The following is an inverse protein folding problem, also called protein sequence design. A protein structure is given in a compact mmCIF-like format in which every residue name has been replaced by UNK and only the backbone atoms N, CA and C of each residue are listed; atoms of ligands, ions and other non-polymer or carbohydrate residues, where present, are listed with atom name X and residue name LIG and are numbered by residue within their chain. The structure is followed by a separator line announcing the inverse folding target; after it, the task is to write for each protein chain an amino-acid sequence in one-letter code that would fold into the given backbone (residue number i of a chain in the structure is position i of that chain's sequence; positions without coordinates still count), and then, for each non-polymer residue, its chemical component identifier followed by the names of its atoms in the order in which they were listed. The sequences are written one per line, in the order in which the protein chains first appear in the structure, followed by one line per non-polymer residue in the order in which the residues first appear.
data_IF_178283123723
#
_entry.id   IF_178283123723
#
_cell.length_a   1.000
_cell.length_b   1.000
_cell.length_c   1.000
_cell.angle_alpha   90.00
_cell.angle_beta   90.00
_cell.angle_gamma   90.00
#
_symmetry.space_group_name_H-M   'P 1'
#
loop_
_entity.id
_entity.type
_entity.pdbx_description
1 polymer ?
#
# COMPACT_ATOMS: atom_id res chain seq x y z
N UNK A 1 -25.55 -12.86 16.15
CA UNK A 1 -26.59 -13.44 16.93
C UNK A 1 -26.00 -13.77 18.53
N UNK A 2 -26.92 -12.92 19.04
CA UNK A 2 -26.34 -13.31 20.69
C UNK A 2 -26.98 -14.19 21.09
N UNK A 3 -26.37 -15.12 21.17
CA UNK A 3 -27.12 -16.69 21.53
C UNK A 3 -27.60 -16.96 23.07
N UNK A 4 -27.15 -16.13 24.24
CA UNK A 4 -28.30 -16.51 25.14
C UNK A 4 -29.72 -15.79 24.87
N UNK A 5 -29.78 -14.29 24.00
CA UNK A 5 -31.29 -14.22 24.06
C UNK A 5 -31.78 -14.15 22.59
N UNK A 6 -30.83 -14.99 21.44
CA UNK A 6 -31.60 -15.54 20.13
C UNK A 6 -31.87 -13.74 19.25
N UNK A 7 -31.14 -13.21 20.06
CA UNK A 7 -31.15 -11.73 18.89
C UNK A 7 -30.29 -12.02 18.11
N UNK A 8 -30.49 -10.75 17.28
CA UNK A 8 -29.33 -10.08 16.23
C UNK A 8 -28.88 -9.05 16.39
N UNK A 9 -27.42 -8.93 16.70
CA UNK A 9 -26.86 -7.93 17.32
C UNK A 9 -26.67 -6.67 15.68
N UNK A 10 -27.48 -5.49 16.70
CA UNK A 10 -27.38 -4.41 15.43
C UNK A 10 -26.76 -2.92 16.13
N UNK A 11 -26.59 -2.10 15.09
CA UNK A 11 -26.12 -0.55 15.26
C UNK A 11 -27.31 0.26 16.05
N UNK A 12 -27.31 0.54 17.19
CA UNK A 12 -27.87 1.19 17.88
C UNK A 12 -27.83 2.66 17.10
N UNK A 13 -29.45 3.14 16.44
CA UNK A 13 -29.41 4.56 16.13
C UNK A 13 -30.73 5.21 17.02
N UNK A 14 -30.14 6.10 18.04
CA UNK A 14 -30.96 6.54 19.06
C UNK A 14 -30.48 7.75 19.66
N UNK A 15 -30.93 9.17 19.98
CA UNK A 15 -30.81 9.86 20.80
C UNK A 15 -29.42 9.73 21.74
N UNK A 16 -28.23 10.67 21.94
CA UNK A 16 -26.85 10.31 22.75
C UNK A 16 -27.73 10.26 24.21
N UNK A 17 -26.77 9.34 25.32
CA UNK A 17 -25.70 9.00 24.54
C UNK A 17 -25.44 7.51 24.00
N UNK A 18 -26.08 6.71 23.55
CA UNK A 18 -26.10 5.78 22.77
C UNK A 18 -26.34 5.71 21.60
N UNK A 19 -26.38 6.72 20.90
CA UNK A 19 -26.17 6.28 19.35
C UNK A 19 -24.84 5.61 19.12
N UNK A 20 -24.83 5.04 17.94
CA UNK A 20 -24.06 4.36 16.96
C UNK A 20 -23.59 2.86 18.14
N UNK A 21 -24.21 2.64 19.38
CA UNK A 21 -23.43 1.44 20.05
C UNK A 21 -24.14 0.14 19.41
N UNK A 22 -23.30 -1.09 19.76
CA UNK A 22 -24.10 -2.08 19.01
C UNK A 22 -24.36 -2.59 20.37
N UNK A 23 -25.68 -3.36 20.02
CA UNK A 23 -26.59 -3.82 21.07
C UNK A 23 -27.12 -5.15 20.25
N UNK A 24 -27.64 -5.84 21.32
CA UNK A 24 -28.88 -7.07 20.89
C UNK A 24 -30.14 -6.20 20.75
N UNK A 25 -30.27 -6.43 19.21
CA UNK A 25 -31.61 -5.91 18.81
C UNK A 25 -33.05 -6.66 18.67
N UNK A 26 -33.21 -7.31 17.71
CA UNK A 26 -34.65 -8.00 17.74
C UNK A 26 -34.31 -9.79 17.62
N UNK A 27 -35.58 -10.88 17.46
CA UNK A 27 -35.24 -11.87 16.87
C UNK A 27 -35.38 -11.78 15.53
N UNK A 28 -35.93 -10.82 14.70
CA UNK A 28 -35.84 -10.87 13.55
C UNK A 28 -35.02 -10.25 12.79
N UNK A 29 -35.14 -10.53 11.48
CA UNK A 29 -33.89 -9.07 10.83
C UNK A 29 -34.37 -8.01 10.74
N UNK A 30 -33.34 -6.70 10.92
CA UNK A 30 -33.97 -5.59 11.18
C UNK A 30 -34.08 -5.46 8.92
N UNK A 31 -35.18 -4.63 9.16
CA UNK A 31 -35.40 -4.20 7.58
C UNK A 31 -34.31 -3.03 7.37
N UNK A 32 -33.57 -2.06 8.27
CA UNK A 32 -32.80 -1.35 7.25
C UNK A 32 -31.63 -1.63 7.57
N UNK A 33 -31.27 -3.22 7.78
CA UNK A 33 -29.87 -3.60 7.52
C UNK A 33 -29.66 -3.52 8.86
N UNK A 34 -29.29 -3.00 9.99
CA UNK A 34 -28.43 -2.70 10.89
C UNK A 34 -28.05 -3.81 11.48
N UNK A 35 -28.69 -4.87 11.05
CA UNK A 35 -27.82 -5.55 11.85
C UNK A 35 -26.86 -6.69 11.09
N UNK A 36 -26.70 -6.03 9.20
CA UNK A 36 -25.58 -6.33 8.57
C UNK A 36 -23.91 -5.91 9.38
N UNK A 37 -23.49 -6.46 9.21
CA UNK A 37 -22.00 -6.41 9.67
C UNK A 37 -20.56 -6.59 8.61
N UNK A 38 -20.21 -6.12 8.05
CA UNK A 38 -19.03 -6.10 7.34
C UNK A 38 -18.36 -6.57 7.97
N UNK A 39 -17.35 -8.29 7.84
CA UNK A 39 -16.41 -8.79 8.44
C UNK A 39 -15.04 -7.99 7.63
N UNK A 40 -14.34 -7.53 8.64
CA UNK A 40 -12.76 -7.68 8.19
C UNK A 40 -11.70 -7.98 8.37
N UNK A 41 -10.88 -9.22 7.74
CA UNK A 41 -9.77 -9.60 8.06
C UNK A 41 -8.89 -8.24 8.55
N UNK A 42 -8.53 -8.17 9.67
CA UNK A 42 -7.28 -7.60 9.55
C UNK A 42 -5.70 -8.44 10.01
N UNK A 43 -5.72 -9.20 9.47
CA UNK A 43 -4.43 -9.92 8.97
C UNK A 43 -4.56 -9.72 7.91
N UNK A 44 -5.38 -9.64 6.95
CA UNK A 44 -4.86 -9.18 5.31
C UNK A 44 -4.35 -7.85 5.45
N UNK A 45 -5.28 -6.99 6.10
CA UNK A 45 -4.33 -5.37 6.58
C UNK A 45 -2.62 -5.36 6.26
N UNK A 46 -2.38 -6.30 6.80
CA UNK A 46 -0.82 -6.88 6.74
C UNK A 46 -0.12 -7.80 5.68
N UNK A 47 -0.88 -7.93 4.95
CA UNK A 47 -0.20 -9.02 4.11
C UNK A 47 -0.66 -8.22 2.81
N UNK A 48 0.52 -7.66 1.98
CA UNK A 48 0.99 -7.61 0.72
C UNK A 48 0.56 -8.57 -0.58
N UNK A 49 -0.11 -8.11 -1.39
CA UNK A 49 -0.09 -9.32 -2.84
C UNK A 49 1.56 -8.73 -2.93
N UNK A 50 1.80 -10.16 -3.64
CA UNK A 50 3.19 -10.30 -4.18
C UNK A 50 3.97 -9.29 -5.10
N UNK A 51 2.88 -9.32 -6.14
CA UNK A 51 3.13 -8.55 -7.70
C UNK A 51 1.90 -6.98 -7.63
N UNK A 52 2.48 -6.07 -7.47
CA UNK A 52 2.18 -4.74 -7.31
C UNK A 52 2.15 -3.63 -8.05
N UNK A 53 1.40 -2.68 -8.38
CA UNK A 53 1.99 -1.64 -8.72
C UNK A 53 1.72 -0.16 -8.04
N UNK A 54 2.21 0.92 -7.61
CA UNK A 54 2.08 1.76 -6.91
C UNK A 54 1.31 3.00 -7.51
N UNK A 55 0.45 3.32 -7.19
CA UNK A 55 -0.15 4.91 -7.83
C UNK A 55 -0.12 6.08 -6.79
N UNK A 56 0.40 7.05 -7.44
CA UNK A 56 0.46 8.21 -6.27
C UNK A 56 -0.26 9.22 -6.62
N UNK A 57 -0.53 10.28 -5.80
CA UNK A 57 -1.86 11.59 -5.52
C UNK A 57 -1.77 11.93 -6.96
N UNK A 58 -0.82 11.87 -7.99
CA UNK A 58 -0.77 12.34 -9.28
C UNK A 58 -2.04 11.51 -10.24
N UNK A 59 -2.11 10.47 -9.55
CA UNK A 59 -3.20 9.45 -10.10
C UNK A 59 -2.36 8.60 -11.13
N UNK A 60 -0.79 8.45 -11.60
CA UNK A 60 0.26 8.01 -11.72
C UNK A 60 0.89 6.90 -11.43
N UNK A 61 0.19 6.09 -12.33
CA UNK A 61 1.31 4.61 -11.89
C UNK A 61 2.94 4.86 -11.86
N UNK A 62 3.56 4.24 -10.58
CA UNK A 62 5.26 4.64 -10.24
C UNK A 62 6.22 3.35 -11.01
N UNK A 63 6.46 3.47 -12.06
CA UNK A 63 7.36 2.74 -13.04
C UNK A 63 9.18 3.01 -12.45
N UNK A 64 9.79 2.48 -13.38
CA UNK A 64 11.21 2.79 -13.44
C UNK A 64 11.25 3.88 -14.83
N UNK A 65 12.39 4.89 -14.56
CA UNK A 65 12.87 5.41 -15.54
C UNK A 65 14.39 6.00 -15.34
N UNK A 66 15.34 5.98 -16.61
CA UNK A 66 16.44 6.34 -16.23
C UNK A 66 16.74 7.82 -16.63
N UNK A 67 17.27 8.50 -15.46
CA UNK A 67 17.61 10.07 -15.12
C UNK A 67 18.69 10.13 -14.67
N UNK A 68 19.90 10.81 -15.63
CA UNK A 68 21.36 10.94 -15.48
C UNK A 68 21.84 9.53 -15.19
N UNK A 69 21.44 8.54 -15.68
CA UNK A 69 22.47 7.23 -15.95
C UNK A 69 21.96 6.23 -14.44
N UNK A 70 20.55 6.78 -14.04
CA UNK A 70 20.48 6.16 -12.94
C UNK A 70 18.74 5.67 -13.08
N UNK A 71 18.31 4.35 -12.69
CA UNK A 71 16.91 3.56 -12.47
C UNK A 71 16.66 3.98 -11.26
N UNK A 72 15.82 5.09 -11.23
CA UNK A 72 14.93 6.18 -10.82
C UNK A 72 13.35 5.52 -10.67
N UNK A 73 12.37 5.64 -9.60
CA UNK A 73 11.04 5.49 -9.72
C UNK A 73 10.34 7.21 -9.82
N UNK A 74 9.67 7.00 -11.15
CA UNK A 74 8.64 8.15 -11.52
C UNK A 74 7.24 7.90 -11.66
N UNK A 75 6.44 8.84 -11.15
CA UNK A 75 5.02 8.89 -11.10
C UNK A 75 4.79 9.14 -12.53
N UNK A 76 4.72 8.57 -13.44
CA UNK A 76 4.67 9.60 -14.80
C UNK A 76 3.57 8.06 -15.86
N UNK A 77 3.63 6.72 -15.04
CA UNK A 77 2.40 5.93 -16.57
C UNK A 77 1.22 5.75 -16.12
N UNK A 78 0.15 5.68 -17.07
CA UNK A 78 -0.97 5.74 -17.12
C UNK A 78 -1.61 4.55 -16.76
N UNK A 79 -0.75 3.28 -17.03
CA UNK A 79 -1.71 1.78 -16.88
C UNK A 79 -1.10 1.36 -16.03
N UNK A 80 -1.33 0.43 -15.46
CA UNK A 80 -0.90 -0.73 -14.65
C UNK A 80 -0.57 -1.82 -15.56
N UNK A 81 -1.06 -1.93 -16.63
CA UNK A 81 -0.03 -2.83 -17.97
C UNK A 81 1.29 -2.94 -17.97
N UNK A 82 1.68 -1.22 -17.74
CA UNK A 82 3.10 -1.52 -18.60
C UNK A 82 4.15 -1.89 -17.56
N UNK A 83 5.00 -2.64 -18.09
CA UNK A 83 5.85 -3.88 -17.62
C UNK A 83 7.06 -2.80 -16.58
N UNK A 84 7.25 -1.59 -16.92
CA UNK A 84 8.01 -1.08 -16.10
C UNK A 84 7.43 -0.42 -14.21
N UNK A 85 5.70 -0.86 -14.24
CA UNK A 85 5.44 -0.43 -13.22
C UNK A 85 5.11 -1.41 -12.25
N UNK A 86 5.59 -2.79 -12.83
CA UNK A 86 4.98 -4.17 -11.90
C UNK A 86 6.62 -3.87 -10.97
N UNK A 87 6.67 -4.20 -9.45
CA UNK A 87 7.32 -4.71 -8.66
C UNK A 87 6.81 -5.98 -7.79
N UNK A 88 7.42 -6.39 -7.33
CA UNK A 88 7.61 -7.48 -6.50
C UNK A 88 7.82 -7.10 -4.94
N UNK A 89 7.07 -6.95 -4.14
CA UNK A 89 6.87 -6.90 -2.15
C UNK A 89 7.50 -8.28 -1.87
N UNK A 90 8.32 -7.95 -1.23
CA UNK A 90 8.96 -9.22 0.14
C UNK A 90 9.07 -8.90 1.03
N UNK A 91 8.41 -9.43 2.16
CA UNK A 91 8.04 -8.93 3.46
C UNK A 91 8.37 -10.12 4.41
N UNK A 92 9.60 -9.74 5.46
CA UNK A 92 10.64 -10.25 5.93
C UNK A 92 9.55 -11.04 7.57
N UNK A 93 9.69 -12.57 8.13
CA UNK A 93 9.30 -12.19 9.77
C UNK A 93 8.94 -11.68 10.72
N UNK A 94 10.13 -10.74 10.48
CA UNK A 94 10.43 -9.17 10.80
C UNK A 94 9.34 -8.00 10.63
N UNK A 95 8.83 -7.96 9.47
CA UNK A 95 7.73 -6.71 9.02
C UNK A 95 8.34 -5.96 8.36
N UNK A 96 10.04 -6.32 7.72
CA UNK A 96 11.11 -5.70 7.18
C UNK A 96 10.41 -6.03 5.44
N UNK A 97 9.90 -4.90 4.97
CA UNK A 97 9.93 -4.94 3.24
C UNK A 97 11.03 -4.50 2.64
N UNK A 98 11.19 -5.26 1.77
CA UNK A 98 11.86 -5.00 0.24
C UNK A 98 11.30 -5.31 -1.09
N UNK A 99 11.48 -4.13 -1.82
CA UNK A 99 10.44 -4.21 -3.21
C UNK A 99 11.41 -4.02 -4.16
N UNK A 100 11.29 -5.35 -5.43
CA UNK A 100 12.00 -5.28 -6.58
C UNK A 100 11.14 -4.95 -7.77
N UNK A 101 11.99 -4.21 -8.80
CA UNK A 101 11.64 -3.72 -9.82
C UNK A 101 11.58 -5.57 -10.21
N UNK A 102 10.40 -5.68 -11.47
CA UNK A 102 10.12 -6.64 -11.95
C UNK A 102 10.81 -6.67 -13.17
N UNK A 103 10.87 -5.53 -13.56
CA UNK A 103 11.28 -4.73 -15.06
C UNK A 103 13.20 -4.73 -14.69
N UNK A 104 13.95 -4.13 -13.72
CA UNK A 104 15.32 -4.12 -13.70
C UNK A 104 16.21 -5.71 -13.37
N UNK A 105 14.88 -6.56 -12.27
CA UNK A 105 15.14 -7.46 -11.47
C UNK A 105 15.95 -6.98 -10.28
N UNK A 106 16.02 -6.05 -9.88
CA UNK A 106 16.67 -5.01 -8.54
C UNK A 106 16.08 -4.75 -7.67
N UNK A 107 16.42 -4.77 -6.88
CA UNK A 107 15.50 -4.25 -5.63
C UNK A 107 15.85 -2.01 -5.16
N UNK A 108 15.04 -1.89 -5.07
CA UNK A 108 14.69 -0.28 -4.46
C UNK A 108 16.26 -0.28 -3.21
N UNK A 109 16.61 1.08 -3.24
CA UNK A 109 17.34 1.16 -2.43
C UNK A 109 17.37 2.61 -2.47
N UNK A 110 17.45 3.64 -1.04
CA UNK A 110 18.02 4.50 -1.27
C UNK A 110 19.30 5.63 -1.48
N UNK A 111 19.56 6.11 -3.06
CA UNK A 111 20.50 6.71 -3.30
C UNK A 111 21.43 7.75 -3.05
N UNK A 112 21.88 8.68 -3.99
CA UNK A 112 22.42 10.02 -3.95
C UNK A 112 21.01 10.80 -3.64
N UNK A 113 21.02 11.93 -3.26
CA UNK A 113 20.06 12.94 -2.61
C UNK A 113 18.60 12.31 -2.44
N UNK A 114 18.92 11.15 -2.04
CA UNK A 114 17.46 10.83 -1.35
C UNK A 114 16.44 10.37 -2.29
N UNK A 115 17.19 9.89 -3.35
CA UNK A 115 16.12 9.55 -4.18
C UNK A 115 15.93 8.06 -4.46
N UNK A 116 14.94 7.14 -4.51
CA UNK A 116 14.88 5.63 -4.63
C UNK A 116 14.96 5.07 -5.47
N UNK A 117 16.41 4.33 -5.98
CA UNK A 117 16.70 3.88 -7.47
C UNK A 117 16.34 2.32 -7.13
N UNK A 118 16.78 1.56 -8.28
CA UNK A 118 16.50 0.24 -8.49
C UNK A 118 17.70 -0.60 -9.03
N UNK A 119 18.67 -0.41 -8.35
CA UNK A 119 20.45 -0.86 -8.31
C UNK A 119 20.83 -1.83 -7.32
N UNK A 120 19.72 -1.70 -5.93
CA UNK A 120 20.42 -2.95 -4.97
C UNK A 120 20.48 -4.53 -5.53
N UNK A 121 21.28 -5.08 -5.11
CA UNK A 121 20.97 -6.47 -4.78
C UNK A 121 19.81 -7.11 -3.80
N UNK A 122 19.55 -8.14 -3.97
CA UNK A 122 19.19 -8.92 -2.54
C UNK A 122 19.05 -8.21 -1.22
N UNK A 123 18.28 -7.64 -0.53
CA UNK A 123 18.90 -7.44 0.65
C UNK A 123 18.61 -7.80 1.90
N UNK A 124 18.02 -9.00 1.94
CA UNK A 124 17.24 -9.95 3.02
C UNK A 124 18.63 -10.56 3.44
N UNK A 125 19.05 -10.70 4.45
CA UNK A 125 20.29 -11.23 5.02
C UNK A 125 21.56 -10.12 5.24
N UNK A 126 21.16 -9.18 4.42
CA UNK A 126 22.23 -8.43 4.90
C UNK A 126 22.31 -7.32 6.00
N UNK A 127 22.63 -6.39 6.23
CA UNK A 127 22.72 -5.14 6.66
C UNK A 127 22.31 -4.01 5.89
N UNK A 128 21.88 -3.85 4.59
CA UNK A 128 21.47 -3.28 3.75
C UNK A 128 20.90 -2.16 3.79
N UNK A 129 20.52 -1.86 4.89
CA UNK A 129 19.02 -0.65 5.33
C UNK A 129 18.73 0.31 4.50
N UNK A 130 19.24 0.81 3.80
CA UNK A 130 19.24 1.73 2.48
C UNK A 130 18.32 1.17 1.29
N UNK A 131 17.95 -0.44 1.02
CA UNK A 131 16.86 -1.16 0.04
C UNK A 131 16.05 -1.45 1.16
N UNK A 132 15.94 -1.46 2.76
CA UNK A 132 14.56 -2.21 3.97
C UNK A 132 13.88 -0.43 4.33
N UNK A 133 12.76 -1.32 3.62
CA UNK A 133 11.66 -0.36 4.19
C UNK A 133 10.34 -0.91 5.39
N UNK A 134 9.66 -0.02 6.12
CA UNK A 134 8.24 -0.35 7.25
C UNK A 134 7.35 0.35 6.32
N UNK A 135 6.67 -0.34 6.08
CA UNK A 135 5.16 -0.09 6.10
C UNK A 135 4.18 0.35 7.38
N UNK A 136 3.30 1.61 7.03
CA UNK A 136 2.36 2.01 7.80
C UNK A 136 0.74 1.77 7.12
N UNK A 137 0.12 1.55 7.37
CA UNK A 137 -1.08 1.02 6.64
C UNK A 137 -1.88 2.36 7.24
N UNK A 138 -2.22 3.23 5.45
CA UNK A 138 -3.31 4.14 5.66
C UNK A 138 -4.80 3.76 5.36
N UNK A 139 -4.71 2.90 4.72
CA UNK A 139 -6.67 2.12 4.35
C UNK A 139 -6.20 0.68 4.04
N UNK A 140 -7.35 -0.07 3.24
CA UNK A 140 -7.20 -0.83 2.77
C UNK A 140 -6.06 -1.22 1.71
N UNK A 141 -6.35 -0.32 1.17
CA UNK A 141 -5.36 -0.21 -0.01
C UNK A 141 -4.22 0.96 -0.64
N UNK A 142 -3.68 1.35 0.59
CA UNK A 142 -3.06 2.38 1.33
C UNK A 142 -2.03 2.59 2.21
N UNK A 143 -0.68 2.37 1.49
CA UNK A 143 0.51 2.28 2.45
C UNK A 143 0.73 3.65 2.85
N UNK A 144 1.78 3.72 3.49
CA UNK A 144 3.39 4.69 3.55
C UNK A 144 4.76 4.11 3.72
N UNK A 145 4.92 4.45 2.97
CA UNK A 145 7.25 3.43 2.76
C UNK A 145 7.99 4.69 3.65
N UNK A 146 8.54 3.94 4.92
CA UNK A 146 9.76 4.51 6.00
C UNK A 146 10.58 4.04 5.37
N UNK A 147 11.96 4.29 5.40
CA UNK A 147 12.97 3.81 4.83
C UNK A 147 14.26 3.73 5.85
N UNK A 148 14.45 2.51 6.42
CA UNK A 148 15.13 1.88 7.12
C UNK A 148 16.20 2.55 7.20
N UNK A 149 17.02 3.47 6.18
CA UNK A 149 18.25 4.20 6.78
C UNK A 149 18.40 5.71 7.12
N UNK A 150 17.59 6.01 6.42
CA UNK A 150 16.81 7.59 6.60
C UNK A 150 15.87 7.74 7.21
N UNK A 151 14.83 6.65 8.26
CA UNK A 151 13.93 6.84 8.61
C UNK A 151 13.32 7.89 8.40
N UNK A 152 13.05 8.53 7.13
CA UNK A 152 12.03 9.32 6.50
C UNK A 152 11.15 8.34 5.52
N UNK A 153 9.95 8.65 5.24
CA UNK A 153 8.77 8.66 4.73
C UNK A 153 9.33 8.75 2.76
N UNK A 154 9.01 8.05 1.94
CA UNK A 154 8.97 7.92 0.58
C UNK A 154 7.78 8.35 0.66
N UNK A 155 7.85 9.40 -0.53
CA UNK A 155 7.06 10.78 -1.17
C UNK A 155 7.27 10.87 -2.67
N UNK A 156 6.44 11.10 -3.40
CA UNK A 156 6.07 12.15 -4.68
C UNK A 156 7.10 13.05 -4.49
N UNK A 157 7.48 13.36 -4.88
CA UNK A 157 8.54 14.65 -5.05
C UNK A 157 9.39 15.38 -5.99
N UNK A 158 9.27 16.21 -6.52
CA UNK A 158 10.07 17.25 -7.57
C UNK A 158 11.07 18.22 -6.79
N UNK A 159 12.14 17.96 -7.59
CA UNK A 159 13.28 19.12 -7.25
C UNK A 159 14.69 18.98 -8.44
N UNK A 160 14.75 19.96 -8.99
CA UNK A 160 15.01 20.27 -10.29
C UNK A 160 14.66 19.17 -11.42
N UNK A 161 15.42 18.61 -12.25
CA UNK A 161 15.04 17.94 -13.30
C UNK A 161 14.20 16.36 -13.22
N UNK A 162 14.41 16.20 -11.64
CA UNK A 162 13.77 15.08 -11.02
C UNK A 162 11.94 15.36 -11.12
N UNK A 163 11.19 15.82 -11.70
CA UNK A 163 9.67 15.73 -11.95
C UNK A 163 9.35 14.40 -11.11
N UNK A 164 8.20 14.68 -10.47
CA UNK A 164 7.67 13.21 -9.40
C UNK A 164 8.37 12.04 -9.35
N UNK A 165 9.37 12.18 -8.83
CA UNK A 165 9.81 10.82 -8.47
C UNK A 165 10.10 10.49 -7.25
N UNK A 166 10.73 9.33 -6.97
CA UNK A 166 10.06 9.01 -5.53
C UNK A 166 11.68 9.12 -4.81
N UNK A 167 11.24 9.91 -3.73
CA UNK A 167 12.63 10.09 -2.92
C UNK A 167 12.02 10.02 -1.29
N UNK A 168 12.97 9.38 -0.49
CA UNK A 168 12.65 10.15 1.25
C UNK A 168 12.61 11.64 1.86
N UNK A 169 11.58 12.12 1.48
CA UNK A 169 11.66 13.76 1.78
C UNK A 169 11.09 14.01 2.48
N UNK A 170 9.97 13.69 3.38
CA UNK A 170 9.25 13.82 4.91
C UNK A 170 9.40 12.58 5.72
N UNK A 171 9.49 13.80 7.12
CA UNK A 171 9.40 12.78 8.41
C UNK A 171 8.52 12.39 8.74
N UNK A 172 7.23 13.12 8.91
CA UNK A 172 5.88 12.63 8.60
C UNK A 172 4.75 12.40 7.55
N UNK A 173 4.07 11.16 7.17
CA UNK A 173 2.97 10.86 6.43
C UNK A 173 2.58 12.22 5.95
N UNK A 174 2.24 12.66 4.65
CA UNK A 174 1.69 13.33 4.09
C UNK A 174 1.18 13.02 2.58
N UNK A 175 -0.03 13.62 2.01
CA UNK A 175 -0.58 13.44 1.06
C UNK A 175 -0.07 12.69 -0.06
N UNK A 176 1.73 13.62 -0.08
CA UNK A 176 2.43 12.78 -1.33
C UNK A 176 2.96 11.59 -0.36
N UNK A 177 2.95 10.97 0.31
CA UNK A 177 3.72 10.11 0.65
C UNK A 177 2.62 8.61 0.47
N UNK A 178 1.11 8.96 0.49
CA UNK A 178 0.63 7.57 0.57
C UNK A 178 0.73 7.18 -0.72
N UNK A 179 0.70 5.65 -0.91
CA UNK A 179 1.04 4.94 -2.03
C UNK A 179 -0.63 4.52 -2.38
N UNK A 180 -1.56 4.45 -2.67
CA UNK A 180 -2.42 3.14 -3.25
C UNK A 180 -1.41 2.23 -4.36
N UNK A 181 -1.69 1.11 -3.48
CA UNK A 181 -1.05 -0.26 -3.85
C UNK A 181 -2.39 -1.24 -4.94
N UNK A 182 -2.07 -1.70 -5.64
CA UNK A 182 -2.53 -2.40 -6.98
C UNK A 182 -2.49 -3.78 -7.19
N UNK A 183 -3.04 -4.35 -6.45
CA UNK A 183 -2.41 -6.26 -6.69
C UNK A 183 -2.40 -6.58 -8.57
N UNK A 184 -1.70 -6.77 -8.79
CA UNK A 184 -1.35 -6.97 -10.13
C UNK A 184 -1.79 -8.53 -10.92
N UNK A 185 -2.10 -9.15 -9.72
CA UNK A 185 -2.52 -10.88 -9.95
C UNK A 185 -3.69 -10.89 -10.26
N UNK A 186 -4.52 -10.06 -9.17
CA UNK A 186 -6.31 -10.08 -9.30
C UNK A 186 -6.54 -9.14 -10.40
N UNK A 187 -5.84 -8.73 -11.24
CA UNK A 187 -6.29 -7.60 -12.16
C UNK A 187 -5.97 -8.61 -13.44
N UNK A 188 -4.93 -9.35 -13.59
CA UNK A 188 -4.56 -10.24 -14.91
C UNK A 188 -5.88 -11.48 -14.78
N UNK A 189 -6.17 -11.83 -13.72
CA UNK A 189 -7.31 -12.51 -13.39
C UNK A 189 -8.47 -12.90 -14.22
N UNK A 190 -9.42 -10.96 -13.37
CA UNK A 190 -10.08 -10.50 -14.14
C UNK A 190 -10.26 -10.28 -15.63
N UNK A 191 -8.97 -10.05 -16.40
CA UNK A 191 -9.04 -9.47 -17.67
C UNK A 191 -8.90 -11.00 -18.96
N UNK A 192 -8.42 -11.96 -17.62
CA UNK A 192 -8.68 -13.28 -18.08
C UNK A 192 -9.78 -14.15 -18.44
N UNK A 193 -10.78 -13.68 -17.18
CA UNK A 193 -12.47 -14.16 -17.30
C UNK A 193 -13.01 -13.36 -18.13
N UNK A 194 -13.18 -12.41 -18.68
CA UNK A 194 -14.16 -11.32 -19.74
C UNK A 194 -13.65 -11.78 -21.27
N UNK A 195 -12.71 -12.92 -20.99
CA UNK A 195 -12.49 -13.09 -22.54
C UNK A 195 -12.97 -14.90 -22.55
#
# INVERSE_FOLDING_TARGET
MHVQLGHYACLKRIAAPFDFCLFAGSKNIDGDLRDVLTLLNLNSLFVFPKHVAFKGENGKYLGVITKDSKPCLQFSYDKPSDPKVEHEILTTPKGIVCIKSVYNKKFWRLGHGDWIVVDAEDPRGSNNARAMFRHNSLDIDAISLLNMAKTWYCKMYTLNDYVSCLNTATPNVDRYAKLEVIDLDREKDINRSCR
#
